data_IF_368564551540
#
_entry.id   IF_368564551540
#
_cell.length_a   1.000
_cell.length_b   1.000
_cell.length_c   1.000
_cell.angle_alpha   90.00
_cell.angle_beta   90.00
_cell.angle_gamma   90.00
#
_symmetry.space_group_name_H-M   'P 1'
#
loop_
_entity.id
_entity.type
_entity.pdbx_description
1 polymer ?
#
# COMPACT_ATOMS: atom_id res chain seq x y z
N UNK A 1 -20.38 -64.96 0.78
CA UNK A 1 -19.23 -65.01 0.08
C UNK A 1 -19.66 -63.52 -0.99
N UNK A 2 -19.48 -62.70 -0.58
CA UNK A 2 -18.29 -62.02 -1.39
C UNK A 2 -18.67 -61.17 -2.61
N UNK A 3 -18.68 -60.04 -2.60
CA UNK A 3 -17.81 -58.92 -3.86
C UNK A 3 -18.97 -58.02 -4.44
N UNK A 4 -18.75 -56.43 -4.01
CA UNK A 4 -18.25 -55.11 -4.53
C UNK A 4 -19.42 -54.71 -5.50
N UNK A 5 -19.86 -53.74 -5.12
CA UNK A 5 -18.99 -52.30 -5.88
C UNK A 5 -19.24 -50.96 -4.84
N UNK A 6 -18.94 -50.83 -4.45
CA UNK A 6 -18.87 -49.08 -3.44
C UNK A 6 -18.14 -48.38 -5.16
N UNK A 7 -19.12 -47.50 -5.15
CA UNK A 7 -19.12 -47.14 -6.87
C UNK A 7 -18.08 -45.58 -5.54
N UNK A 8 -17.13 -45.68 -5.57
CA UNK A 8 -16.20 -44.51 -4.93
C UNK A 8 -16.51 -43.13 -6.04
N UNK A 9 -17.56 -42.31 -5.10
CA UNK A 9 -17.39 -41.16 -6.14
C UNK A 9 -16.08 -39.91 -5.48
N UNK A 10 -15.33 -40.32 -6.24
CA UNK A 10 -13.80 -39.79 -6.04
C UNK A 10 -14.22 -38.51 -7.55
N UNK A 11 -14.91 -37.63 -7.56
CA UNK A 11 -15.08 -37.05 -8.77
C UNK A 11 -14.55 -35.80 -7.41
N UNK A 12 -13.48 -35.17 -7.54
CA UNK A 12 -12.47 -34.24 -8.18
C UNK A 12 -12.86 -33.10 -6.67
N UNK A 13 -12.54 -33.54 -5.75
CA UNK A 13 -12.33 -32.59 -4.65
C UNK A 13 -10.88 -31.77 -4.88
N UNK A 14 -10.98 -31.20 -6.21
CA UNK A 14 -9.47 -30.66 -6.44
C UNK A 14 -10.18 -28.77 -6.52
N UNK A 15 -10.39 -27.81 -6.30
CA UNK A 15 -10.97 -26.69 -6.11
C UNK A 15 -11.54 -26.40 -4.95
N UNK A 16 -10.60 -26.02 -3.49
CA UNK A 16 -11.42 -25.31 -2.76
C UNK A 16 -10.60 -25.41 -1.26
N UNK A 17 -9.58 -24.68 -1.72
CA UNK A 17 -8.02 -24.24 -0.39
C UNK A 17 -8.10 -23.29 -1.05
N UNK A 18 -8.95 -21.96 -0.38
CA UNK A 18 -8.36 -20.67 -0.16
C UNK A 18 -7.36 -20.76 1.30
N UNK A 19 -5.93 -21.63 0.91
CA UNK A 19 -5.69 -21.35 2.04
C UNK A 19 -4.47 -20.18 2.33
N UNK A 20 -4.74 -19.80 3.73
CA UNK A 20 -3.72 -18.96 4.10
C UNK A 20 -2.77 -18.66 3.28
N UNK A 21 -1.81 -17.50 2.88
CA UNK A 21 -0.82 -17.69 2.09
C UNK A 21 0.24 -18.28 2.78
N UNK A 22 0.78 -19.28 2.10
CA UNK A 22 1.84 -20.26 2.72
C UNK A 22 3.41 -19.81 1.71
N UNK A 23 3.21 -19.34 1.03
CA UNK A 23 4.06 -18.97 0.11
C UNK A 23 4.10 -17.86 -1.09
N UNK A 24 4.91 -16.87 -1.29
CA UNK A 24 4.59 -16.06 -1.99
C UNK A 24 5.28 -15.78 -3.38
N UNK A 25 5.17 -15.21 -4.71
CA UNK A 25 5.97 -14.65 -5.30
C UNK A 25 7.11 -14.21 -5.06
N UNK A 26 8.72 -13.68 -5.45
CA UNK A 26 9.43 -13.24 -5.11
C UNK A 26 9.05 -11.79 -5.19
N UNK A 27 7.87 -10.91 -6.43
CA UNK A 27 7.74 -9.81 -6.32
C UNK A 27 6.66 -9.33 -5.32
N UNK A 28 6.23 -10.46 -4.45
CA UNK A 28 5.36 -10.09 -3.58
C UNK A 28 5.24 -9.88 -1.88
N UNK A 29 6.91 -10.61 -1.95
CA UNK A 29 7.73 -10.59 -0.88
C UNK A 29 8.54 -9.34 -0.10
N UNK A 30 9.10 -9.14 0.75
CA UNK A 30 10.18 -8.22 1.52
C UNK A 30 11.44 -8.78 2.11
N UNK A 31 12.30 -7.68 1.57
CA UNK A 31 13.98 -8.52 1.95
C UNK A 31 13.86 -7.70 3.74
N UNK A 32 14.20 -8.19 4.42
CA UNK A 32 14.96 -8.74 5.33
C UNK A 32 15.05 -7.33 6.85
N UNK A 33 15.67 -6.47 5.80
CA UNK A 33 16.02 -4.96 6.02
C UNK A 33 14.71 -4.41 5.90
N UNK A 34 13.84 -4.42 5.38
CA UNK A 34 12.89 -3.90 5.57
C UNK A 34 11.82 -3.92 6.46
N UNK A 35 12.05 -5.37 7.91
CA UNK A 35 11.27 -5.29 8.22
C UNK A 35 11.38 -4.60 10.11
N UNK A 36 10.34 -3.97 10.48
CA UNK A 36 10.41 -3.66 11.48
C UNK A 36 10.80 -4.43 12.90
N UNK A 37 11.66 -3.90 13.68
CA UNK A 37 11.55 -5.09 14.83
C UNK A 37 10.48 -5.33 15.85
N UNK A 38 9.98 -6.16 16.03
CA UNK A 38 8.81 -6.58 16.82
C UNK A 38 8.99 -7.46 17.70
N UNK A 39 8.80 -7.51 18.76
CA UNK A 39 8.52 -7.91 20.23
C UNK A 39 7.73 -9.19 20.03
N UNK A 40 6.64 -9.12 19.41
CA UNK A 40 5.91 -10.40 18.85
C UNK A 40 6.12 -11.29 18.28
N UNK A 41 6.21 -12.88 18.93
CA UNK A 41 6.97 -13.73 17.86
C UNK A 41 5.80 -15.11 17.24
N UNK A 42 4.43 -14.52 17.39
CA UNK A 42 3.85 -15.23 16.77
C UNK A 42 3.15 -15.70 15.56
N UNK A 43 4.24 -14.71 14.62
CA UNK A 43 3.97 -14.68 13.57
C UNK A 43 4.80 -15.82 12.96
N UNK A 44 4.30 -16.31 11.80
CA UNK A 44 4.70 -17.22 10.52
C UNK A 44 5.74 -17.09 9.97
N UNK A 45 7.11 -17.17 9.49
CA UNK A 45 7.29 -17.32 8.03
C UNK A 45 6.48 -17.17 7.05
N UNK A 46 6.32 -16.35 5.91
CA UNK A 46 5.95 -16.91 4.75
C UNK A 46 7.04 -16.56 3.65
N UNK A 47 7.38 -17.77 3.12
CA UNK A 47 9.09 -18.02 2.44
C UNK A 47 8.55 -17.30 0.79
N UNK A 48 9.50 -17.41 0.14
CA UNK A 48 9.43 -16.70 -1.32
C UNK A 48 9.15 -18.03 -1.82
N UNK A 49 7.88 -17.98 -3.27
CA UNK A 49 7.52 -19.26 -3.90
C UNK A 49 9.05 -19.76 -4.43
N UNK A 50 9.37 -21.09 -4.68
CA UNK A 50 10.68 -21.25 -5.88
C UNK A 50 11.89 -20.82 -5.96
N UNK A 51 12.41 -20.56 -4.66
CA UNK A 51 13.74 -20.02 -4.14
C UNK A 51 13.78 -20.26 -2.96
N UNK A 52 14.93 -20.82 -2.27
CA UNK A 52 14.96 -21.09 -1.38
C UNK A 52 15.88 -19.80 -0.64
N UNK A 53 15.64 -18.79 0.27
CA UNK A 53 16.14 -17.53 0.37
C UNK A 53 15.55 -17.33 2.32
N UNK A 54 16.47 -16.57 2.69
CA UNK A 54 16.50 -16.42 4.37
C UNK A 54 16.33 -14.65 4.24
N UNK A 55 16.99 -14.22 3.01
CA UNK A 55 16.85 -12.59 2.84
C UNK A 55 15.81 -11.83 2.32
N UNK A 56 14.86 -12.91 1.86
CA UNK A 56 13.28 -12.11 1.37
C UNK A 56 12.39 -13.62 2.10
N UNK A 57 10.95 -12.65 2.91
CA UNK A 57 9.58 -13.09 3.28
C UNK A 57 8.68 -12.36 3.65
N UNK A 58 7.46 -12.17 3.62
CA UNK A 58 6.33 -11.57 4.98
C UNK A 58 6.40 -12.60 5.49
N UNK A 59 6.17 -11.37 7.24
CA UNK A 59 5.39 -12.00 8.43
C UNK A 59 4.07 -11.99 8.49
N UNK A 60 3.71 -13.56 8.32
CA UNK A 60 1.84 -13.51 8.60
C UNK A 60 1.76 -14.23 9.62
N UNK A 61 -0.06 -13.24 9.82
CA UNK A 61 -0.53 -13.42 11.11
C UNK A 61 -1.94 -13.80 10.10
N UNK A 62 -2.49 -14.79 11.02
CA UNK A 62 -3.29 -15.55 10.35
C UNK A 62 -5.00 -15.49 11.22
N UNK A 63 -6.02 -14.92 10.70
CA UNK A 63 -7.32 -15.28 11.29
C UNK A 63 -8.07 -15.78 10.46
N UNK A 64 -8.93 -16.42 11.32
CA UNK A 64 -9.98 -17.39 10.90
C UNK A 64 -11.33 -16.07 10.52
N UNK A 65 -11.74 -15.93 9.29
CA UNK A 65 -12.72 -15.22 8.75
C UNK A 65 -13.94 -15.67 9.19
N UNK A 66 -14.91 -14.90 9.91
CA UNK A 66 -16.09 -15.45 10.41
C UNK A 66 -17.61 -15.43 9.56
N UNK A 67 -18.14 -16.20 9.34
CA UNK A 67 -19.59 -15.71 8.23
C UNK A 67 -19.41 -15.47 7.31
N UNK A 68 -20.53 -15.38 6.42
CA UNK A 68 -20.58 -14.85 5.25
C UNK A 68 -19.99 -13.85 4.64
N UNK A 69 -19.28 -13.25 3.67
CA UNK A 69 -18.69 -12.43 2.98
C UNK A 69 -20.13 -11.27 3.42
N UNK A 70 -19.63 -10.39 3.67
CA UNK A 70 -20.79 -8.97 3.66
C UNK A 70 -21.37 -9.03 5.08
N UNK A 71 -21.52 -10.31 6.22
CA UNK A 71 -22.24 -10.53 6.77
C UNK A 71 -21.48 -9.75 8.21
N UNK A 72 -22.81 -8.94 9.31
CA UNK A 72 -22.32 -8.38 10.38
C UNK A 72 -20.77 -9.70 11.45
N UNK A 73 -21.32 -10.43 10.77
CA UNK A 73 -20.39 -11.85 11.64
C UNK A 73 -18.66 -11.63 11.04
N UNK A 74 -18.89 -11.41 9.81
CA UNK A 74 -17.44 -10.83 9.37
C UNK A 74 -16.48 -9.74 9.14
N UNK A 75 -17.57 -8.58 9.35
CA UNK A 75 -17.54 -7.44 10.11
C UNK A 75 -16.68 -7.36 11.62
N UNK A 76 -17.32 -7.72 12.58
CA UNK A 76 -17.01 -7.98 13.56
C UNK A 76 -16.07 -9.20 13.80
N UNK A 77 -15.43 -10.14 13.35
CA UNK A 77 -14.25 -10.81 13.00
C UNK A 77 -12.76 -10.25 12.80
N UNK A 78 -13.61 -9.52 11.70
CA UNK A 78 -12.01 -8.21 11.37
C UNK A 78 -12.11 -7.16 12.59
N UNK A 79 -12.92 -6.42 12.84
CA UNK A 79 -12.72 -5.17 13.75
C UNK A 79 -11.70 -6.22 15.22
N UNK A 80 -12.05 -7.33 15.57
CA UNK A 80 -11.51 -7.90 16.31
C UNK A 80 -10.33 -8.61 16.22
N UNK A 81 -9.90 -8.87 14.80
CA UNK A 81 -8.53 -9.05 14.61
C UNK A 81 -7.55 -8.03 14.43
N UNK A 82 -8.06 -6.69 13.69
CA UNK A 82 -7.71 -5.44 13.87
C UNK A 82 -7.25 -5.08 15.39
N UNK A 83 -8.25 -5.27 16.38
CA UNK A 83 -7.95 -5.13 17.60
C UNK A 83 -6.99 -5.97 18.36
N UNK A 84 -6.88 -7.08 17.96
CA UNK A 84 -6.42 -8.16 19.02
C UNK A 84 -4.26 -7.35 18.25
N UNK A 85 -4.43 -7.11 16.65
CA UNK A 85 -2.77 -7.16 16.57
C UNK A 85 -2.78 -5.27 17.19
N UNK A 86 -3.31 -4.33 17.21
CA UNK A 86 -2.92 -3.31 18.66
C UNK A 86 -2.59 -3.60 19.54
N UNK A 87 -3.46 -4.97 20.76
CA UNK A 87 -2.64 -5.31 22.10
C UNK A 87 -1.56 -5.86 21.62
N UNK A 88 -1.42 -6.58 20.90
CA UNK A 88 0.22 -6.80 20.52
C UNK A 88 1.00 -6.09 20.16
N UNK A 89 0.55 -4.89 20.28
CA UNK A 89 1.58 -3.76 19.69
C UNK A 89 2.25 -3.75 18.11
N UNK A 90 1.08 -4.58 17.46
CA UNK A 90 1.81 -4.89 15.87
C UNK A 90 1.02 -3.54 15.18
N UNK A 91 -0.11 -2.92 15.52
CA UNK A 91 -1.00 -1.58 15.10
C UNK A 91 -0.66 -0.42 16.13
N UNK A 92 -0.12 0.69 15.73
CA UNK A 92 -0.95 1.76 16.76
C UNK A 92 -1.21 3.05 15.62
N UNK A 93 -1.33 4.47 15.91
CA UNK A 93 -1.95 5.66 15.29
C UNK A 93 -0.44 6.25 14.29
N UNK A 94 -0.83 6.55 13.17
CA UNK A 94 0.45 6.61 12.22
C UNK A 94 0.74 5.52 11.56
N UNK A 95 0.07 3.95 11.69
CA UNK A 95 0.49 3.09 10.65
C UNK A 95 -0.12 3.18 9.61
N UNK A 96 0.62 2.67 8.26
CA UNK A 96 0.13 2.46 7.39
C UNK A 96 -0.53 1.22 6.63
N UNK A 97 -1.75 1.00 6.67
CA UNK A 97 -2.31 -0.65 6.20
C UNK A 97 -2.44 -0.20 4.87
N UNK A 98 -1.90 -1.41 4.02
CA UNK A 98 -1.74 -1.67 2.48
C UNK A 98 -2.60 -3.14 1.83
N UNK A 99 -3.67 -2.52 1.42
CA UNK A 99 -4.14 -3.77 0.79
C UNK A 99 -3.37 -4.59 -0.47
N UNK A 100 -3.31 -6.13 0.36
CA UNK A 100 -2.49 -6.84 -0.80
C UNK A 100 -3.66 -7.82 -1.82
N UNK A 101 -3.44 -8.40 -2.90
CA UNK A 101 -3.82 -8.80 -3.40
C UNK A 101 -3.33 -9.99 -4.28
N UNK A 102 -3.02 -11.06 -3.61
CA UNK A 102 -1.88 -12.16 -3.84
C UNK A 102 -3.03 -12.88 -5.15
N UNK A 103 -3.98 -12.64 -5.51
CA UNK A 103 -5.02 -13.27 -6.25
C UNK A 103 -4.04 -12.67 -8.12
N UNK A 104 -3.51 -11.17 -7.90
CA UNK A 104 -3.16 -10.51 -9.08
C UNK A 104 -1.60 -11.01 -9.53
N UNK A 105 -1.38 -11.96 -8.61
CA UNK A 105 -0.39 -13.44 -9.09
C UNK A 105 -0.78 -13.88 -10.43
N UNK A 106 0.76 -13.86 -11.13
CA UNK A 106 0.37 -14.41 -13.14
C UNK A 106 -0.80 -13.83 -13.46
N UNK A 107 -1.02 -12.56 -13.48
CA UNK A 107 -1.88 -12.08 -14.17
C UNK A 107 -1.29 -11.23 -14.84
N UNK A 108 -1.01 -9.88 -14.81
CA UNK A 108 -0.57 -8.64 -15.51
C UNK A 108 0.86 -8.07 -15.06
N UNK A 109 1.88 -7.67 -16.10
CA UNK A 109 3.05 -7.72 -15.70
C UNK A 109 3.09 -6.38 -14.40
N UNK A 110 1.97 -5.25 -14.85
CA UNK A 110 1.78 -4.00 -14.10
C UNK A 110 0.91 -4.52 -12.40
N UNK A 111 0.54 -5.16 -12.01
CA UNK A 111 0.19 -5.61 -11.29
C UNK A 111 1.83 -6.30 -10.05
N UNK A 112 2.06 -7.16 -11.43
CA UNK A 112 3.48 -7.32 -10.32
C UNK A 112 4.28 -6.44 -9.94
N UNK A 113 4.75 -5.70 -10.72
CA UNK A 113 5.86 -4.56 -10.69
C UNK A 113 4.66 -3.40 -9.42
N UNK A 114 3.74 -3.06 -9.07
CA UNK A 114 2.85 -2.67 -8.17
C UNK A 114 3.07 -3.92 -7.06
N UNK A 115 3.64 -4.67 -6.98
CA UNK A 115 4.25 -5.37 -5.05
C UNK A 115 2.73 -6.40 -4.87
N UNK A 116 1.05 -6.42 -5.59
CA UNK A 116 0.17 -6.79 -5.53
C UNK A 116 -0.54 -5.81 -4.62
N UNK A 117 0.08 -4.58 -4.60
CA UNK A 117 -0.37 -3.55 -3.66
C UNK A 117 -1.69 -2.62 -4.43
N UNK A 118 -3.11 -2.40 -3.70
CA UNK A 118 -3.81 -1.55 -4.42
C UNK A 118 -4.27 -0.60 -3.91
N UNK A 119 -4.32 -0.45 -2.76
CA UNK A 119 -4.78 0.73 -1.79
C UNK A 119 -4.04 0.67 -0.39
N UNK A 120 -4.22 2.05 0.16
CA UNK A 120 -3.59 2.18 1.79
C UNK A 120 -4.75 2.72 2.24
N UNK A 121 -4.47 2.87 3.33
CA UNK A 121 -5.77 3.47 5.11
C UNK A 121 -4.42 3.45 5.93
N UNK A 122 -4.93 4.61 6.74
CA UNK A 122 -4.52 5.25 7.88
C UNK A 122 -4.91 4.17 8.82
N UNK A 123 -3.89 4.10 10.06
CA UNK A 123 -4.42 3.58 11.38
C UNK A 123 -4.60 5.23 12.16
N UNK A 124 -5.96 4.85 12.92
CA UNK A 124 -6.13 5.61 14.14
C UNK A 124 -6.33 5.46 15.55
N UNK A 125 -5.59 5.01 15.88
CA UNK A 125 -5.92 4.44 17.66
C UNK A 125 -6.71 5.44 18.84
N UNK A 126 -7.92 5.71 18.92
CA UNK A 126 -8.58 6.84 19.65
C UNK A 126 -9.64 5.95 20.70
N UNK A 127 -9.14 6.37 21.97
CA UNK A 127 -9.52 5.75 23.60
C UNK A 127 -9.24 4.16 23.06
N UNK A 128 -8.17 3.84 22.88
CA UNK A 128 -7.98 2.66 22.43
C UNK A 128 -9.00 1.56 21.62
N UNK A 129 -9.32 2.24 20.65
CA UNK A 129 -10.01 1.58 19.54
C UNK A 129 -9.78 1.94 18.34
N UNK A 130 -9.05 1.20 17.69
CA UNK A 130 -8.80 0.85 16.42
C UNK A 130 -9.80 1.51 15.24
N UNK A 131 -9.40 2.58 14.56
CA UNK A 131 -9.92 2.43 13.28
C UNK A 131 -9.16 3.03 12.03
N UNK A 132 -9.97 3.26 11.40
CA UNK A 132 -8.95 3.45 9.43
C UNK A 132 -9.78 4.72 9.11
N UNK A 133 -8.64 5.21 8.45
CA UNK A 133 -9.32 6.74 7.61
C UNK A 133 -8.48 6.80 6.27
N UNK A 134 -9.16 6.54 5.71
CA UNK A 134 -9.19 6.64 3.71
C UNK A 134 -10.10 7.51 2.54
N UNK A 135 -9.30 7.34 1.89
CA UNK A 135 -9.89 8.03 0.70
C UNK A 135 -10.40 6.64 -0.14
N UNK A 136 -12.33 6.76 -1.10
CA UNK A 136 -12.76 8.41 -0.75
C UNK A 136 -13.22 8.03 0.92
N UNK A 137 -13.70 9.29 0.64
CA UNK A 137 -13.93 9.68 2.63
C UNK A 137 -16.37 9.44 2.23
N UNK A 138 -16.33 7.94 2.15
CA UNK A 138 -17.66 7.69 2.08
C UNK A 138 -17.56 6.57 2.95
N UNK A 139 -18.84 5.52 3.36
CA UNK A 139 -19.23 5.18 4.80
C UNK A 139 -18.49 3.20 3.63
N UNK A 140 -18.76 3.20 2.37
CA UNK A 140 -18.11 2.15 2.10
C UNK A 140 -16.51 1.65 3.08
N UNK A 141 -15.59 2.77 2.72
CA UNK A 141 -14.08 2.85 3.03
C UNK A 141 -14.34 3.01 4.44
N UNK A 142 -15.07 4.01 5.06
CA UNK A 142 -14.54 4.86 6.38
C UNK A 142 -15.42 4.70 7.55
N UNK A 143 -16.61 3.65 7.42
CA UNK A 143 -18.09 3.22 8.23
C UNK A 143 -18.72 4.99 8.37
N UNK A 144 -19.90 4.53 8.76
CA UNK A 144 -20.90 6.03 9.10
C UNK A 144 -19.85 7.04 10.09
N UNK A 145 -19.69 8.79 9.52
CA UNK A 145 -19.14 9.43 10.11
C UNK A 145 -17.87 9.24 10.29
N UNK A 146 -17.20 8.56 9.10
CA UNK A 146 -15.74 8.40 9.13
C UNK A 146 -15.14 7.80 10.65
N UNK A 147 -15.83 6.70 11.08
CA UNK A 147 -15.61 6.04 12.18
C UNK A 147 -15.30 4.36 12.06
N UNK A 148 -15.01 3.96 10.69
CA UNK A 148 -14.42 2.91 10.48
C UNK A 148 -13.51 1.82 11.34
N UNK A 149 -13.83 0.47 11.59
CA UNK A 149 -12.89 -0.35 12.23
C UNK A 149 -12.32 -1.46 11.38
N UNK A 150 -11.62 -1.17 10.18
CA UNK A 150 -11.67 -1.70 8.98
C UNK A 150 -12.57 -3.11 8.52
N UNK A 151 -13.58 -2.39 8.54
CA UNK A 151 -15.50 -3.39 9.12
C UNK A 151 -15.99 -2.92 7.77
N UNK A 152 -15.26 -1.92 7.05
CA UNK A 152 -15.98 -1.27 6.06
C UNK A 152 -16.15 -2.37 4.70
N UNK A 153 -17.21 -2.22 3.48
CA UNK A 153 -17.18 -2.99 2.87
C UNK A 153 -16.15 -3.41 1.71
N UNK A 154 -15.32 -2.28 2.09
CA UNK A 154 -14.24 -2.07 0.81
C UNK A 154 -12.85 -3.08 1.15
N UNK A 155 -12.67 -3.00 2.91
CA UNK A 155 -12.03 -3.92 3.15
C UNK A 155 -12.29 -5.43 3.25
N UNK A 156 -13.23 -5.58 3.06
CA UNK A 156 -13.90 -7.04 2.72
C UNK A 156 -13.77 -7.65 1.12
N UNK A 157 -13.18 -7.00 0.77
CA UNK A 157 -12.65 -7.14 -0.96
C UNK A 157 -11.49 -7.90 -1.29
N UNK A 158 -10.49 -7.79 -0.30
CA UNK A 158 -9.15 -8.71 0.08
C UNK A 158 -9.17 -9.24 1.55
N UNK A 159 -8.56 -10.55 1.27
CA UNK A 159 -8.29 -11.16 2.87
C UNK A 159 -7.09 -10.39 3.17
N UNK A 160 -6.12 -9.89 2.58
CA UNK A 160 -4.51 -9.60 2.91
C UNK A 160 -3.82 -8.42 2.86
N UNK A 161 -3.57 -7.87 3.86
CA UNK A 161 -3.08 -6.36 4.17
C UNK A 161 -1.85 -6.49 4.56
N UNK A 162 -0.72 -5.66 4.11
CA UNK A 162 0.49 -5.48 4.96
C UNK A 162 0.14 -4.35 6.07
N UNK A 163 1.08 -4.14 6.59
CA UNK A 163 1.44 -2.79 7.90
C UNK A 163 2.51 -2.71 7.72
N UNK A 164 2.52 -1.52 7.72
CA UNK A 164 3.98 -0.08 8.17
C UNK A 164 3.54 0.57 8.79
N UNK A 165 5.02 0.59 8.98
CA UNK A 165 4.82 1.65 10.55
C UNK A 165 6.34 2.62 10.19
N UNK A 166 5.70 3.96 10.46
CA UNK A 166 6.85 5.08 10.57
C UNK A 166 7.75 4.92 11.07
N UNK A 167 8.79 5.22 11.47
CA UNK A 167 10.12 4.92 12.05
C UNK A 167 10.55 5.58 13.31
N UNK A 168 9.41 7.05 12.82
CA UNK A 168 10.03 8.67 13.62
C UNK A 168 8.94 9.08 14.92
N UNK A 169 8.14 8.58 14.55
CA UNK A 169 6.72 9.42 15.33
C UNK A 169 6.59 9.13 16.59
N UNK A 170 6.41 10.33 17.73
CA UNK A 170 6.42 10.52 18.65
C UNK A 170 4.83 10.50 19.40
N UNK A 171 5.09 9.96 20.33
CA UNK A 171 3.95 10.40 21.27
C UNK A 171 2.88 11.80 20.78
N UNK A 172 3.63 13.13 20.83
CA UNK A 172 2.89 14.39 20.44
C UNK A 172 2.62 13.86 18.40
N UNK A 173 3.36 13.55 17.86
CA UNK A 173 2.88 13.79 16.50
C UNK A 173 1.72 12.58 16.30
N UNK A 174 1.43 11.71 17.26
CA UNK A 174 0.28 10.48 17.12
C UNK A 174 -0.99 11.44 17.60
N UNK A 175 -1.21 12.02 18.61
CA UNK A 175 -1.86 12.98 19.34
C UNK A 175 -2.38 13.88 17.93
N UNK A 176 -1.19 14.91 17.40
CA UNK A 176 -1.64 15.65 16.30
C UNK A 176 -2.74 14.82 15.13
N UNK A 177 -2.09 13.64 14.99
CA UNK A 177 -3.11 13.09 13.83
C UNK A 177 -4.35 12.59 14.47
N UNK A 178 -4.45 12.26 15.36
CA UNK A 178 -5.63 12.12 16.32
C UNK A 178 -6.59 13.48 16.20
N UNK A 179 -6.03 14.75 16.65
CA UNK A 179 -6.64 15.67 16.45
C UNK A 179 -6.69 16.50 15.04
N UNK A 180 -6.19 16.04 14.13
CA UNK A 180 -6.58 16.47 12.72
C UNK A 180 -7.75 15.58 12.17
N UNK A 181 -8.07 14.21 12.70
CA UNK A 181 -8.99 13.37 12.03
C UNK A 181 -10.37 14.11 13.00
N UNK A 182 -9.98 14.52 14.48
CA UNK A 182 -11.30 14.80 15.29
C UNK A 182 -11.97 15.99 14.39
N UNK A 183 -11.26 16.69 14.17
CA UNK A 183 -11.39 18.22 13.33
C UNK A 183 -12.17 17.91 11.72
N UNK A 184 -12.04 16.88 11.14
CA UNK A 184 -12.08 16.06 9.70
C UNK A 184 -13.56 15.74 10.08
N UNK A 185 -13.72 14.79 11.14
CA UNK A 185 -15.32 14.34 11.80
C UNK A 185 -16.10 15.45 11.89
N UNK A 186 -15.86 16.47 12.63
CA UNK A 186 -16.52 17.58 12.88
C UNK A 186 -17.20 17.91 11.35
N UNK A 187 -16.34 18.26 10.56
CA UNK A 187 -16.43 19.09 9.37
C UNK A 187 -17.02 17.99 8.13
N UNK A 188 -17.26 16.86 8.17
CA UNK A 188 -17.23 15.86 7.09
C UNK A 188 -18.61 16.09 6.47
N UNK A 189 -19.34 16.33 7.02
CA UNK A 189 -21.13 16.54 5.96
C UNK A 189 -20.79 17.76 5.14
N UNK A 190 -20.08 18.84 6.03
CA UNK A 190 -20.14 20.26 5.03
C UNK A 190 -19.08 19.65 4.04
N UNK A 191 -17.89 19.02 4.14
CA UNK A 191 -16.96 18.34 3.10
C UNK A 191 -17.54 17.74 1.75
N UNK A 192 -18.26 16.88 2.43
CA UNK A 192 -18.95 16.01 1.76
C UNK A 192 -20.53 16.37 0.88
N UNK A 193 -21.31 17.11 1.55
CA UNK A 193 -22.40 18.17 0.71
C UNK A 193 -21.40 19.05 -0.52
N UNK A 194 -20.42 19.53 0.02
CA UNK A 194 -19.59 20.01 -0.97
C UNK A 194 -18.77 19.76 -1.85
N UNK A 195 -18.63 18.64 -1.89
CA UNK A 195 -17.78 17.43 -2.54
C UNK A 195 -16.25 17.79 -2.41
N UNK A 196 -15.82 18.02 -1.78
CA UNK A 196 -14.41 18.77 -1.47
C UNK A 196 -13.66 17.37 -1.20
N UNK A 197 -12.31 17.13 -1.56
CA UNK A 197 -11.43 16.13 -0.89
C UNK A 197 -12.04 14.84 -1.61
N UNK A 198 -11.24 15.39 -3.00
CA UNK A 198 -12.37 14.14 -4.47
C UNK A 198 -11.28 12.86 -4.37
N UNK A 199 -11.94 11.60 -4.68
CA UNK A 199 -11.00 10.23 -5.17
C UNK A 199 -10.04 10.70 -6.43
N UNK A 200 -8.60 10.33 -7.13
CA UNK A 200 -8.37 10.30 -7.95
C UNK A 200 -8.81 8.80 -8.15
N UNK A 201 -9.47 8.21 -9.26
CA UNK A 201 -8.91 6.44 -9.80
C UNK A 201 -8.13 6.36 -10.65
N UNK A 202 -7.16 7.25 -11.14
CA UNK A 202 -5.89 7.24 -12.39
C UNK A 202 -4.59 7.52 -11.76
N UNK A 203 -4.11 6.24 -11.57
CA UNK A 203 -2.98 6.26 -10.63
C UNK A 203 -1.77 7.03 -11.67
N UNK A 204 -2.29 6.87 -13.12
CA UNK A 204 -1.43 7.58 -14.19
C UNK A 204 -1.21 8.90 -14.78
N UNK A 205 -1.72 9.62 -13.34
CA UNK A 205 -1.97 11.14 -13.44
C UNK A 205 -2.45 11.31 -12.21
N UNK A 206 -0.81 11.53 -11.12
CA UNK A 206 -0.90 12.41 -10.09
C UNK A 206 -1.27 13.70 -10.38
N UNK A 207 -1.65 14.61 -9.47
CA UNK A 207 -1.94 15.46 -9.23
C UNK A 207 -1.47 16.84 -8.78
N UNK A 208 -0.41 15.96 -7.68
CA UNK A 208 -0.08 16.44 -6.26
C UNK A 208 0.69 17.96 -6.68
N UNK A 209 1.46 18.42 -7.88
CA UNK A 209 1.98 19.25 -8.35
C UNK A 209 1.38 20.77 -9.04
N UNK A 210 -0.32 20.27 -9.20
CA UNK A 210 -1.20 21.08 -9.64
C UNK A 210 -1.57 22.38 -8.34
N UNK A 211 -1.22 21.94 -7.79
CA UNK A 211 -1.89 23.06 -6.39
C UNK A 211 -0.90 23.80 -5.72
N UNK A 212 0.51 24.24 -6.58
CA UNK A 212 1.27 25.21 -6.13
C UNK A 212 2.86 24.42 -5.73
N UNK A 213 3.42 25.18 -5.63
CA UNK A 213 4.98 24.91 -4.84
C UNK A 213 4.77 24.26 -3.64
N UNK A 214 5.65 23.68 -3.38
CA UNK A 214 6.34 22.97 -1.74
C UNK A 214 4.73 21.79 -1.70
N UNK A 215 3.93 22.49 -0.12
CA UNK A 215 3.42 21.35 -0.07
C UNK A 215 1.79 21.91 0.29
N UNK A 216 1.52 22.93 -0.40
CA UNK A 216 0.03 23.49 -0.44
C UNK A 216 -0.99 23.00 -0.52
N UNK A 217 -0.77 21.54 -1.53
CA UNK A 217 -1.84 21.07 -1.18
C UNK A 217 -2.44 20.14 0.10
N UNK A 218 -1.88 19.75 1.06
CA UNK A 218 -1.40 19.29 2.41
C UNK A 218 -2.40 20.63 3.16
N UNK A 219 -1.53 22.07 3.11
CA UNK A 219 -2.24 23.00 4.15
C UNK A 219 -3.36 23.20 3.40
N UNK A 220 -3.90 23.04 1.91
CA UNK A 220 -5.44 23.63 1.33
C UNK A 220 -6.44 22.00 1.91
N UNK A 221 -5.61 20.90 2.73
CA UNK A 221 -6.53 19.58 2.54
C UNK A 221 -6.81 19.92 4.23
N UNK A 222 -5.63 20.26 4.94
CA UNK A 222 -6.09 20.59 6.82
C UNK A 222 -6.62 22.21 6.59
N UNK A 223 -7.09 23.03 5.77
CA UNK A 223 -7.59 23.99 5.56
C UNK A 223 -9.44 23.94 5.32
N UNK A 224 -9.38 22.82 4.70
CA UNK A 224 -10.72 22.23 4.12
C UNK A 224 -11.13 21.27 5.28
N UNK A 225 -10.12 20.27 6.09
CA UNK A 225 -10.33 19.59 7.23
C UNK A 225 -10.92 20.39 8.44
N UNK A 226 -10.40 21.58 8.77
CA UNK A 226 -10.73 22.35 9.49
C UNK A 226 -12.30 23.24 9.23
N UNK A 227 -12.45 23.20 8.00
CA UNK A 227 -13.76 24.19 7.79
C UNK A 227 -13.68 25.91 6.99
N UNK A 228 -12.21 26.42 7.03
CA UNK A 228 -11.68 27.23 6.49
C UNK A 228 -11.85 27.31 5.00
N UNK A 229 -11.57 26.25 4.28
CA UNK A 229 -11.81 26.54 2.89
C UNK A 229 -12.84 25.40 2.30
N UNK A 230 -13.87 25.92 1.86
CA UNK A 230 -15.27 25.44 1.92
C UNK A 230 -15.18 25.50 -0.03
N UNK A 231 -14.20 25.66 -0.58
CA UNK A 231 -14.67 26.18 -2.30
C UNK A 231 -13.72 25.63 -3.40
N UNK A 232 -12.14 24.96 -2.20
CA UNK A 232 -11.16 23.89 -3.41
C UNK A 232 -12.20 22.80 -3.67
N UNK A 233 -12.70 22.46 -4.62
CA UNK A 233 -13.67 21.07 -5.08
C UNK A 233 -12.45 20.79 -5.97
N UNK A 234 -11.35 21.25 -6.70
CA UNK A 234 -10.48 20.89 -7.42
C UNK A 234 -9.42 19.79 -6.53
N UNK A 235 -9.74 19.46 -5.29
CA UNK A 235 -8.65 19.00 -4.60
C UNK A 235 -8.95 17.27 -4.97
N UNK A 236 -7.84 16.73 -5.50
CA UNK A 236 -8.51 15.38 -6.18
C UNK A 236 -6.76 14.82 -6.16
N UNK A 237 -6.78 13.56 -5.19
CA UNK A 237 -6.53 12.78 -4.97
C UNK A 237 -6.30 11.07 -4.82
N UNK A 238 -5.24 10.52 -4.67
CA UNK A 238 -5.15 9.20 -4.47
C UNK A 238 -5.26 9.08 -2.92
N UNK A 239 -5.88 6.96 -2.63
CA UNK A 239 -5.80 7.06 -1.22
C UNK A 239 -4.53 7.53 -0.67
N UNK A 240 -3.60 6.61 -1.32
CA UNK A 240 -2.15 6.77 -0.91
C UNK A 240 -1.70 8.05 -0.64
N UNK A 241 -2.00 9.37 -1.75
CA UNK A 241 -1.72 10.68 -1.56
C UNK A 241 -2.45 11.12 -0.34
N UNK A 242 -3.85 10.87 -0.14
CA UNK A 242 -5.08 11.08 1.29
C UNK A 242 -3.81 10.65 2.26
N UNK A 243 -3.30 9.78 2.76
CA UNK A 243 -2.83 9.08 3.83
C UNK A 243 -1.16 9.71 4.27
N UNK A 244 -0.31 9.75 2.59
CA UNK A 244 0.58 10.40 2.75
C UNK A 244 0.28 12.24 3.21
N UNK A 245 -0.48 13.01 3.05
CA UNK A 245 -0.91 14.24 3.18
C UNK A 245 -1.42 14.22 4.33
N UNK A 246 -2.22 13.23 5.33
CA UNK A 246 -2.46 13.47 6.56
C UNK A 246 -0.94 13.13 7.41
N UNK A 247 -0.52 11.89 7.25
CA UNK A 247 0.88 12.09 7.93
C UNK A 247 1.95 12.80 8.00
N UNK A 248 2.39 13.95 6.86
CA UNK A 248 2.97 15.19 6.75
C UNK A 248 2.46 16.22 7.66
N UNK A 249 0.75 16.29 8.28
CA UNK A 249 0.06 16.94 9.25
C UNK A 249 0.70 16.57 10.51
N UNK A 250 1.69 15.59 10.75
CA UNK A 250 2.05 15.15 12.30
C UNK A 250 3.00 16.04 12.84
N UNK A 251 3.88 16.95 12.65
CA UNK A 251 4.12 18.03 13.36
C UNK A 251 3.29 19.46 13.38
N UNK A 252 2.50 19.28 13.40
CA UNK A 252 1.42 20.07 12.87
C UNK A 252 -0.04 20.36 14.32
N UNK A 253 -0.28 21.42 14.97
CA UNK A 253 -1.31 21.54 15.68
C UNK A 253 -2.40 21.79 14.60
N UNK A 254 -4.11 21.39 14.71
CA UNK A 254 -4.80 21.70 13.98
C UNK A 254 -5.20 22.99 14.80
N UNK A 255 -4.67 23.64 15.90
CA UNK A 255 -4.88 24.66 16.25
C UNK A 255 -4.06 25.97 15.83
N UNK A 256 -3.28 25.61 15.07
CA UNK A 256 -2.19 26.67 14.75
C UNK A 256 -2.63 27.66 13.75
N UNK A 257 -2.65 29.25 14.06
CA UNK A 257 -3.06 29.90 13.28
C UNK A 257 -2.89 29.89 11.83
N UNK A 258 -1.77 29.28 11.42
CA UNK A 258 -1.38 29.31 9.94
C UNK A 258 -2.29 29.18 8.94
N UNK A 259 -3.04 28.06 9.86
CA UNK A 259 -4.17 27.46 8.73
C UNK A 259 -5.21 28.60 8.57
N UNK A 260 -5.93 29.15 9.54
CA UNK A 260 -6.81 30.26 9.71
C UNK A 260 -6.48 31.07 8.41
N UNK A 261 -5.18 31.44 8.42
CA UNK A 261 -4.36 32.72 7.80
C UNK A 261 -4.55 32.37 5.93
N UNK A 262 -3.59 30.95 6.00
CA UNK A 262 -2.93 30.68 5.04
C UNK A 262 -4.08 30.49 3.60
N UNK A 263 -3.60 30.98 2.44
CA UNK A 263 -4.42 30.92 1.48
C UNK A 263 -3.80 29.88 -0.04
N UNK A 264 -4.45 29.38 -0.99
CA UNK A 264 -4.42 28.89 -2.16
C UNK A 264 -2.69 29.04 -2.26
N UNK A 265 -2.07 28.39 -2.42
CA UNK A 265 -0.74 28.29 -2.45
C UNK A 265 0.28 28.26 -1.57
N UNK A 266 0.28 28.93 -0.04
CA UNK A 266 0.56 29.03 1.18
C UNK A 266 1.26 27.53 1.17
N UNK A 267 2.51 26.84 1.54
CA UNK A 267 2.32 26.34 2.67
C UNK A 267 3.05 26.26 4.13
N UNK A 268 2.36 25.80 5.09
CA UNK A 268 2.05 25.65 6.39
C UNK A 268 3.58 25.46 6.54
N UNK A 269 4.29 25.84 7.71
CA UNK A 269 5.66 26.16 8.18
C UNK A 269 5.75 24.97 9.06
N UNK A 270 4.49 23.88 9.67
CA UNK A 270 4.90 22.81 10.31
C UNK A 270 4.73 22.00 9.53
N UNK A 271 4.23 21.82 8.18
CA UNK A 271 3.89 20.67 7.33
C UNK A 271 5.51 19.79 6.73
N UNK A 272 5.46 19.06 6.98
CA UNK A 272 6.82 18.29 6.99
C UNK A 272 6.50 16.77 5.74
N UNK A 273 7.20 16.72 4.49
CA UNK A 273 6.85 15.66 4.08
C UNK A 273 7.35 13.87 4.71
N UNK A 274 6.42 12.97 4.65
CA UNK A 274 7.29 11.84 5.28
C UNK A 274 8.11 11.29 4.89
N UNK A 275 7.89 11.33 3.42
CA UNK A 275 8.90 10.79 1.94
C UNK A 275 8.97 11.51 0.92
N UNK A 276 9.68 11.71 0.32
CA UNK A 276 9.91 12.94 -1.35
C UNK A 276 8.41 11.60 -2.04
N UNK A 277 8.01 12.51 -3.09
CA UNK A 277 7.29 11.17 -4.17
C UNK A 277 8.27 10.92 -5.47
N UNK A 278 8.20 9.57 -5.58
CA UNK A 278 8.64 8.63 -6.27
C UNK A 278 8.64 8.64 -7.63
N UNK A 279 9.62 8.58 -8.16
CA UNK A 279 9.57 8.53 -9.89
C UNK A 279 9.48 6.86 -10.06
N UNK A 280 9.21 6.72 -11.36
CA UNK A 280 8.79 5.50 -11.78
C UNK A 280 10.32 4.53 -11.68
N UNK A 281 11.84 5.11 -11.62
CA UNK A 281 12.57 4.25 -11.83
C UNK A 281 13.71 5.33 -10.88
N UNK A 282 14.60 4.70 -10.05
CA UNK A 282 15.56 5.33 -9.45
C UNK A 282 15.83 6.31 -9.93
N UNK A 283 16.22 7.50 -8.84
CA UNK A 283 16.51 8.82 -9.09
C UNK A 283 17.53 9.22 -7.35
N UNK A 284 18.50 9.51 -7.91
CA UNK A 284 19.07 10.29 -6.53
C UNK A 284 19.48 8.63 -5.97
N UNK A 285 19.14 8.58 -4.72
CA UNK A 285 19.46 7.61 -3.88
C UNK A 285 18.56 6.31 -3.26
N UNK A 286 17.21 6.55 -4.07
CA UNK A 286 15.85 5.89 -3.81
C UNK A 286 15.95 5.20 -5.19
N UNK A 287 15.06 3.89 -5.09
CA UNK A 287 14.57 3.12 -5.83
C UNK A 287 13.44 3.57 -6.39
N UNK A 288 13.14 3.27 -7.72
CA UNK A 288 11.82 3.47 -7.94
C UNK A 288 10.85 2.98 -7.76
N UNK A 289 9.19 3.27 -8.42
CA UNK A 289 7.88 2.63 -7.71
C UNK A 289 7.67 1.80 -8.43
N UNK A 290 8.62 1.05 -9.66
CA UNK A 290 8.27 -0.08 -10.66
C UNK A 290 9.55 -0.84 -9.87
N UNK A 291 11.02 -0.54 -9.20
CA UNK A 291 11.56 -1.22 -8.77
C UNK A 291 11.78 -1.96 -7.62
N UNK A 292 10.49 -2.38 -7.26
CA UNK A 292 10.42 -2.74 -5.53
C UNK A 292 11.02 -4.49 -6.01
N UNK A 293 10.36 -5.16 -6.99
CA UNK A 293 10.49 -6.39 -7.05
C UNK A 293 12.40 -6.65 -7.92
N UNK A 294 12.76 -5.57 -8.41
CA UNK A 294 14.01 -5.68 -8.69
C UNK A 294 15.14 -5.51 -7.47
N UNK A 295 14.76 -4.53 -6.70
CA UNK A 295 15.66 -4.37 -5.57
C UNK A 295 15.86 -5.58 -4.30
N UNK A 296 14.40 -6.35 -4.95
CA UNK A 296 14.55 -7.24 -3.92
C UNK A 296 14.81 -8.42 -4.61
N UNK A 297 15.23 -9.11 -5.64
CA UNK A 297 16.30 -9.88 -6.21
C UNK A 297 17.72 -9.63 -5.96
N UNK A 298 18.26 -8.10 -5.68
CA UNK A 298 19.60 -7.31 -5.60
C UNK A 298 19.55 -7.76 -4.12
N UNK A 299 18.46 -8.06 -3.52
CA UNK A 299 18.92 -8.02 -2.13
C UNK A 299 18.73 -9.18 -1.41
N UNK A 300 18.75 -10.62 -2.20
CA UNK A 300 18.90 -11.49 -2.12
C UNK A 300 20.20 -12.31 -2.23
N UNK A 301 20.57 -11.74 -1.44
CA UNK A 301 22.89 -12.17 -1.79
C UNK A 301 23.20 -13.85 -1.40
N UNK A 302 21.64 -14.43 -0.87
CA UNK A 302 22.09 -15.85 -0.74
C UNK A 302 21.59 -16.80 -2.33
N UNK A 303 21.03 -15.86 -3.15
CA UNK A 303 20.44 -16.91 -4.35
C UNK A 303 21.71 -15.97 -5.34
N UNK A 304 21.77 -17.20 -6.73
CA UNK A 304 23.24 -16.60 -7.13
C UNK A 304 22.33 -16.37 -8.03
N UNK A 305 23.29 -15.64 -9.89
CA UNK A 305 22.25 -14.73 -10.83
C UNK A 305 22.00 -15.95 -11.60
N UNK A 306 22.09 -16.96 -12.02
CA UNK A 306 21.52 -18.20 -12.36
C UNK A 306 20.08 -18.31 -12.21
N UNK A 307 20.21 -18.13 -10.64
CA UNK A 307 18.51 -18.54 -10.07
C UNK A 307 17.73 -17.10 -10.05
N UNK A 308 18.22 -16.05 -10.00
CA UNK A 308 17.81 -14.91 -10.07
C UNK A 308 17.67 -14.40 -11.31
N UNK A 309 17.88 -14.78 -12.77
CA UNK A 309 17.12 -14.69 -13.89
C UNK A 309 16.07 -15.17 -14.74
N UNK A 310 15.94 -16.16 -14.20
CA UNK A 310 14.15 -16.99 -14.65
C UNK A 310 13.36 -16.27 -13.72
N UNK A 311 13.67 -15.83 -12.73
CA UNK A 311 12.26 -15.68 -11.39
C UNK A 311 12.30 -13.94 -11.86
N UNK A 312 13.16 -13.02 -12.66
CA UNK A 312 13.02 -11.58 -13.20
C UNK A 312 12.22 -11.96 -14.32
N UNK A 313 12.23 -12.72 -15.09
CA UNK A 313 11.30 -13.22 -16.15
C UNK A 313 9.85 -13.47 -15.71
N UNK A 314 9.70 -13.90 -14.72
CA UNK A 314 8.19 -14.03 -13.62
C UNK A 314 7.35 -13.34 -13.57
N UNK A 315 8.17 -11.70 -13.43
CA UNK A 315 7.77 -10.70 -13.22
C UNK A 315 7.10 -9.96 -14.22
N UNK A 316 7.88 -10.50 -15.72
CA UNK A 316 6.74 -9.89 -16.68
C UNK A 316 5.64 -11.04 -17.56
N UNK A 317 5.30 -11.68 -16.86
CA UNK A 317 4.37 -13.07 -17.44
C UNK A 317 3.22 -12.72 -17.51
N UNK A 318 2.36 -12.70 -18.48
CA UNK A 318 0.89 -12.40 -18.65
C UNK A 318 0.24 -13.82 -18.61
N UNK A 319 -0.87 -13.85 -17.87
CA UNK A 319 -1.81 -15.03 -17.59
C UNK A 319 -3.16 -14.64 -17.49
N UNK A 320 -4.13 -15.27 -17.08
CA UNK A 320 -5.85 -14.31 -17.23
C UNK A 320 -5.72 -13.58 -16.63
N UNK A 321 -6.44 -12.37 -17.23
CA UNK A 321 -6.74 -11.28 -16.18
C UNK A 321 -8.18 -11.51 -15.36
N UNK A 322 -8.99 -12.70 -15.22
CA UNK A 322 -10.38 -13.11 -15.34
C UNK A 322 -10.52 -12.75 -13.64
N UNK A 323 -9.55 -12.31 -12.79
CA UNK A 323 -9.66 -12.65 -11.84
C UNK A 323 -8.84 -10.79 -11.05
N UNK A 324 -8.82 -10.06 -12.17
CA UNK A 324 -8.87 -8.88 -12.09
C UNK A 324 -10.14 -8.11 -12.22
N UNK A 325 -10.30 -6.97 -10.98
CA UNK A 325 -11.02 -5.74 -11.24
C UNK A 325 -11.55 -5.04 -12.73
N UNK A 326 -12.50 -4.64 -13.12
CA UNK A 326 -12.73 -3.81 -14.15
C UNK A 326 -11.93 -2.62 -14.52
N UNK A 327 -11.45 -2.13 -13.37
CA UNK A 327 -10.74 -0.82 -13.21
C UNK A 327 -8.91 -1.17 -13.55
N UNK A 328 -8.61 -2.66 -13.02
CA UNK A 328 -7.63 -3.55 -13.69
C UNK A 328 -7.13 -3.83 -14.63
N UNK A 329 -8.48 -4.76 -15.07
CA UNK A 329 -8.85 -4.83 -16.64
C UNK A 329 -7.97 -3.94 -17.83
N UNK A 330 -8.97 -2.31 -17.48
CA UNK A 330 -8.88 -1.27 -18.25
C UNK A 330 -6.84 -1.11 -18.35
N UNK A 331 -6.63 -1.27 -16.80
CA UNK A 331 -5.20 -0.88 -17.17
C UNK A 331 -3.90 -1.93 -17.42
N UNK A 332 -4.73 -3.42 -17.88
CA UNK A 332 -4.17 -4.22 -18.59
C UNK A 332 -4.06 -3.91 -20.05
N UNK A 333 -5.05 -3.31 -20.38
CA UNK A 333 -4.99 -2.64 -21.73
C UNK A 333 -4.81 -1.20 -22.53
N UNK A 334 -3.90 -0.62 -21.14
CA UNK A 334 -3.39 0.36 -21.34
C UNK A 334 -2.14 0.55 -22.23
N UNK A 335 -2.38 1.46 -23.52
CA UNK A 335 -0.81 1.67 -24.17
C UNK A 335 0.31 1.78 -23.71
N UNK A 336 0.11 3.02 -22.60
CA UNK A 336 1.20 3.66 -22.05
C UNK A 336 2.03 2.60 -21.11
N UNK A 337 1.19 1.78 -20.18
CA UNK A 337 1.59 0.53 -19.08
C UNK A 337 2.00 -0.13 -19.89
N UNK A 338 1.50 -0.57 -21.35
CA UNK A 338 2.52 -1.70 -22.28
C UNK A 338 3.96 -1.06 -22.64
N UNK A 339 3.67 -0.30 -22.71
CA UNK A 339 5.27 0.69 -23.47
C UNK A 339 5.88 0.62 -22.47
N UNK A 340 5.60 1.05 -20.66
CA UNK A 340 6.59 0.96 -19.68
C UNK A 340 6.92 -0.31 -19.56
N UNK A 341 5.91 -1.44 -19.36
CA UNK A 341 6.56 -2.91 -19.19
C UNK A 341 7.33 -3.11 -20.42
N UNK A 342 7.68 -3.32 -21.37
CA UNK A 342 8.56 -3.37 -22.36
C UNK A 342 9.79 -2.64 -22.48
N UNK A 343 10.00 -1.29 -22.02
CA UNK A 343 10.97 -0.58 -21.39
C UNK A 343 11.36 -1.37 -20.22
N UNK A 344 10.87 -1.90 -19.40
CA UNK A 344 11.27 -2.39 -18.29
C UNK A 344 11.64 -3.30 -18.54
N UNK A 345 11.11 -4.65 -19.13
CA UNK A 345 12.01 -5.90 -19.61
C UNK A 345 13.30 -5.51 -20.41
N UNK A 346 13.75 -4.37 -20.67
CA UNK A 346 15.05 -4.03 -21.48
C UNK A 346 15.92 -3.68 -20.50
N UNK A 347 15.91 -2.85 -19.48
CA UNK A 347 16.78 -2.43 -18.29
C UNK A 347 16.81 -2.94 -17.58
N UNK A 348 15.57 -3.79 -16.76
CA UNK A 348 15.48 -4.97 -15.69
C UNK A 348 16.96 -5.62 -15.77
N UNK A 349 17.56 -6.91 -16.79
CA UNK A 349 18.23 -7.32 -16.69
C UNK A 349 19.72 -6.63 -16.79
N UNK A 350 19.99 -5.58 -17.21
CA UNK A 350 21.50 -4.55 -16.82
C UNK A 350 21.36 -4.35 -15.42
N UNK A 351 19.82 -3.76 -15.11
CA UNK A 351 20.19 -3.37 -13.76
C UNK A 351 20.33 -4.52 -12.84
N UNK A 352 19.84 -5.84 -12.75
CA UNK A 352 20.37 -6.64 -11.80
C UNK A 352 21.58 -6.89 -12.35
N UNK A 353 22.53 -7.09 -13.37
CA UNK A 353 23.62 -7.32 -13.43
C UNK A 353 24.56 -6.44 -13.35
N UNK A 354 24.33 -5.30 -12.81
CA UNK A 354 25.15 -4.11 -11.58
C UNK A 354 25.53 -3.46 -12.91
N UNK A 355 24.75 -3.31 -13.88
CA UNK A 355 25.14 -2.00 -15.54
C UNK A 355 24.18 -1.18 -15.12
N UNK A 356 23.68 -0.83 -14.30
CA UNK A 356 23.06 0.03 -13.75
C UNK A 356 23.36 1.89 -14.71
N UNK A 357 24.84 2.15 -14.50
CA UNK A 357 25.22 3.25 -15.18
C UNK A 357 26.17 3.73 -16.30
N UNK A 358 25.62 2.32 -17.17
CA UNK A 358 25.95 2.29 -18.38
C UNK A 358 25.21 3.51 -19.27
N UNK A 359 25.55 4.10 -20.43
CA UNK A 359 24.86 5.72 -20.69
C UNK A 359 23.51 5.04 -21.39
N UNK A 360 23.60 3.88 -21.94
CA UNK A 360 22.01 3.74 -22.62
C UNK A 360 20.92 3.14 -21.48
N UNK A 361 21.47 2.60 -20.07
CA UNK A 361 20.32 2.51 -19.23
C UNK A 361 19.87 3.65 -18.61
N UNK A 362 20.96 4.80 -18.14
CA UNK A 362 21.04 6.12 -17.72
C UNK A 362 19.92 7.21 -18.44
N UNK A 363 19.98 6.64 -19.44
CA UNK A 363 19.42 7.26 -20.58
C UNK A 363 17.61 7.27 -21.19
N UNK A 364 17.62 5.88 -21.07
CA UNK A 364 16.16 4.50 -21.16
C UNK A 364 15.77 5.50 -19.43
N UNK A 365 16.15 5.13 -18.35
CA UNK A 365 15.64 5.91 -17.16
C UNK A 365 15.53 6.98 -16.64
N UNK A 366 15.99 7.80 -17.79
CA UNK A 366 15.89 9.25 -17.69
C UNK A 366 14.39 9.42 -18.63
N UNK A 367 14.07 9.19 -19.42
CA UNK A 367 13.37 9.08 -20.65
C UNK A 367 12.32 8.77 -19.82
N UNK A 368 12.29 7.53 -18.95
CA UNK A 368 10.74 7.26 -18.31
C UNK A 368 10.25 7.64 -17.28
N UNK A 369 11.31 8.39 -16.61
CA UNK A 369 10.99 9.09 -15.33
C UNK A 369 10.46 10.61 -15.96
N UNK A 370 11.16 11.36 -17.07
CA UNK A 370 10.22 12.24 -17.74
C UNK A 370 8.85 12.31 -18.35
N UNK A 371 8.76 10.90 -18.29
CA UNK A 371 7.27 10.68 -18.82
C UNK A 371 5.83 10.13 -17.80
N UNK A 372 6.53 9.61 -16.69
CA UNK A 372 5.74 9.47 -15.64
C UNK A 372 5.65 10.10 -15.02
N UNK A 373 6.05 11.08 -14.43
CA UNK A 373 6.04 11.82 -13.36
C UNK A 373 6.58 11.67 -12.24
N UNK A 374 6.43 12.06 -10.85
CA UNK A 374 6.40 11.54 -9.70
C UNK A 374 5.03 11.29 -8.75
N UNK A 375 4.53 10.76 -8.07
CA UNK A 375 3.60 10.04 -7.20
C UNK A 375 3.71 9.69 -5.78
N UNK A 376 2.82 9.53 -5.21
CA UNK A 376 2.67 8.96 -3.79
C UNK A 376 1.46 7.72 -4.27
N UNK A 377 2.01 6.79 -4.84
CA UNK A 377 1.26 5.33 -5.33
C UNK A 377 0.98 4.47 -3.77
N UNK A 378 -0.14 3.66 -3.37
CA UNK A 378 0.43 2.51 -2.63
C UNK A 378 1.59 1.92 -2.60
N UNK A 379 1.90 1.53 -3.90
CA UNK A 379 3.57 0.87 -3.39
C UNK A 379 4.72 1.80 -3.07
N UNK A 380 4.48 3.07 -3.46
CA UNK A 380 5.42 3.96 -3.10
C UNK A 380 5.90 3.64 -1.26
N UNK A 381 4.91 3.74 -0.42
CA UNK A 381 4.86 2.99 0.43
C UNK A 381 5.71 1.83 0.75
N UNK A 382 5.23 0.88 0.08
CA UNK A 382 6.18 -0.43 0.17
C UNK A 382 7.27 -0.24 -0.08
N UNK A 383 7.59 0.37 -1.05
CA UNK A 383 8.79 0.49 -1.37
C UNK A 383 9.90 1.58 -0.28
N UNK A 384 9.74 2.37 -0.21
CA UNK A 384 10.22 3.41 0.99
C UNK A 384 11.09 1.99 2.09
N UNK A 385 10.30 1.10 2.32
CA UNK A 385 10.48 0.28 3.62
C UNK A 385 11.77 -0.33 2.66
N UNK A 386 12.02 -0.05 1.58
CA UNK A 386 13.52 -1.27 0.77
C UNK A 386 14.57 -0.39 1.05
N UNK A 387 14.46 0.47 0.80
CA UNK A 387 15.29 1.89 1.40
C UNK A 387 16.29 1.47 2.24
N UNK A 388 17.84 1.61 2.49
CA UNK A 388 18.77 1.73 3.45
C UNK A 388 18.25 1.79 4.75
N UNK A 389 18.15 1.65 5.70
CA UNK A 389 17.52 1.88 7.27
C UNK A 389 18.49 2.90 7.64
N UNK A 390 20.22 2.98 7.27
CA UNK A 390 20.69 4.33 7.49
C UNK A 390 20.55 5.56 6.93
N UNK A 391 19.64 5.29 5.73
CA UNK A 391 18.98 6.23 4.66
C UNK A 391 17.74 7.51 5.19
N UNK A 392 18.20 8.58 5.65
CA UNK A 392 17.30 9.13 6.31
C UNK A 392 15.53 9.68 5.63
N UNK A 393 15.55 9.15 4.07
CA UNK A 393 14.98 8.79 3.23
C UNK A 393 13.77 7.83 3.62
N UNK A 394 14.88 6.80 4.52
CA UNK A 394 13.53 5.98 4.84
C UNK A 394 12.80 5.82 6.20
N UNK A 395 11.39 6.05 5.80
CA UNK A 395 10.45 7.04 6.73
C UNK A 395 9.50 5.47 7.23
N UNK A 396 9.06 4.28 6.56
CA UNK A 396 9.01 3.36 6.77
C UNK A 396 9.64 1.81 7.75
N UNK A 397 9.08 1.22 7.96
CA UNK A 397 9.22 -0.36 8.22
C UNK A 397 8.05 -1.06 7.74
N UNK A 398 8.52 -2.76 7.63
CA UNK A 398 6.92 -3.33 7.33
C UNK A 398 7.09 -4.28 8.29
N UNK A 399 5.93 -3.92 9.30
CA UNK A 399 5.82 -5.00 10.11
C UNK A 399 5.41 -6.27 10.08
N UNK A 400 4.12 -6.72 8.93
CA UNK A 400 3.20 -7.74 9.23
C UNK A 400 2.56 -7.32 8.02
N UNK A 401 1.87 -8.94 7.68
CA UNK A 401 0.91 -9.26 6.82
C UNK A 401 0.03 -10.32 7.08
N UNK A 402 -1.28 -9.69 7.35
CA UNK A 402 -2.58 -10.06 8.07
C UNK A 402 -3.31 -10.60 6.93
N UNK A 403 -3.62 -12.03 7.39
CA UNK A 403 -4.80 -12.68 5.96
C UNK A 403 -5.87 -13.39 7.03
N UNK A 404 -6.54 -13.08 6.40
CA UNK A 404 -8.17 -13.72 6.87
C UNK A 404 -8.46 -15.27 5.92
N UNK A 405 -8.61 -15.81 6.73
CA UNK A 405 -9.03 -17.54 6.17
C UNK A 405 -10.38 -17.47 6.14
N UNK A 406 -11.31 -18.11 4.88
CA UNK A 406 -12.62 -18.59 4.71
C UNK A 406 -13.05 -19.70 6.32
N UNK A 407 -14.36 -19.51 6.98
CA UNK A 407 -14.58 -20.65 7.61
C UNK A 407 -15.33 -21.63 6.71
N UNK A 408 -14.47 -23.39 6.60
CA UNK A 408 -15.03 -24.32 5.72
C UNK A 408 -16.18 -24.87 6.77
#
# INVERSE_FOLDING_TARGET
>A
MKKLILLILLLSISTLFAQSISEVPYYFALPVSAHAEISDSDWVKIPVRGVKTEQAYLRGYSFQERGANGSEAQKAGRREAFQELYSKGLLQTGDVVLSMRPAWEGTIPYSHIQMGVSHASLVIVEDGVVKNLDMPLDDNYNGNGLNGRFDGSHFQETNHYQILRNRVFTAEQRENLIAWVKELRKNYTSIRGKNLLKFNSNYMAPRIDNYGPGYSFVTTMARIMLGYDKTSSDLIMFCSEYVWAILSLANCSPADSEFKTATRGDSASCVKPIFNAMYLLESENAPGLTEGPLTLLKSMSDVNDLEKNPLLFTLFAQGEIAALSSGHKAIATNPAINMLIEMLKQIYPAKLAGMDKLPEVSAKTSAINAKGGRNYSPTAFLINTTIDSANADRSFDYTATVSFTPYY
#
